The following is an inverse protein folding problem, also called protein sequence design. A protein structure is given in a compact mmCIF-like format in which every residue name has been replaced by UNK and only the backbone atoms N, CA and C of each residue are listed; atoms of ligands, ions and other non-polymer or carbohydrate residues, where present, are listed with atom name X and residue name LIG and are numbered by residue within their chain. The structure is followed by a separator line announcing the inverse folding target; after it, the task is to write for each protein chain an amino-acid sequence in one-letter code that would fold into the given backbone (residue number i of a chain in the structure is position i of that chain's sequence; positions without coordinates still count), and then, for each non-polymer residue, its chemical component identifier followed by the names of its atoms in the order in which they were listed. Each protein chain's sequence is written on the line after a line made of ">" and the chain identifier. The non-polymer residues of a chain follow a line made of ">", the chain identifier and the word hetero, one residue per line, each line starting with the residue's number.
data_IF_979338533487
#
_entry.id   IF_979338533487
#
_cell.length_a   1.000
_cell.length_b   1.000
_cell.length_c   1.000
_cell.angle_alpha   90.00
_cell.angle_beta   90.00
_cell.angle_gamma   90.00
#
_symmetry.space_group_name_H-M   'P 1'
#
loop_
_entity.id
_entity.type
_entity.pdbx_description
1 polymer ?
#
# COMPACT_ATOMS: atom_id res chain seq x y z
N UNK A 1 4.40 26.86 -61.90
CA UNK A 1 4.00 26.98 -60.50
C UNK A 1 3.87 25.92 -59.14
N UNK A 2 4.75 25.82 -58.45
CA UNK A 2 5.73 24.97 -57.83
C UNK A 2 5.13 24.44 -56.61
N UNK A 3 3.78 23.49 -55.79
CA UNK A 3 3.45 23.54 -55.02
C UNK A 3 4.93 23.16 -53.86
N UNK A 4 4.80 23.94 -52.77
CA UNK A 4 5.12 23.32 -51.41
C UNK A 4 4.20 22.57 -50.42
N UNK A 5 4.39 21.26 -50.49
CA UNK A 5 4.24 20.11 -49.74
C UNK A 5 4.74 20.72 -47.92
N UNK A 6 4.64 21.48 -47.01
CA UNK A 6 5.27 21.48 -45.61
C UNK A 6 4.36 19.49 -44.86
N UNK A 7 5.33 19.01 -44.78
CA UNK A 7 4.98 17.66 -44.00
C UNK A 7 5.19 18.09 -42.27
N UNK A 8 4.27 17.98 -41.90
CA UNK A 8 3.64 18.42 -40.08
C UNK A 8 4.35 16.98 -39.28
N UNK A 9 5.79 17.19 -38.82
CA UNK A 9 6.01 16.14 -38.57
C UNK A 9 5.19 16.18 -36.71
N UNK A 10 4.25 14.78 -36.19
CA UNK A 10 3.71 15.42 -35.14
C UNK A 10 4.35 14.18 -34.19
N UNK A 11 5.62 14.77 -33.02
CA UNK A 11 6.26 13.96 -32.56
C UNK A 11 5.50 13.74 -31.29
N UNK A 12 5.12 12.99 -30.62
CA UNK A 12 4.41 12.37 -29.93
C UNK A 12 5.45 12.29 -28.70
N UNK A 13 4.89 13.11 -28.05
CA UNK A 13 5.52 12.88 -26.25
C UNK A 13 5.11 11.83 -25.97
N UNK A 14 6.03 10.65 -26.20
CA UNK A 14 6.06 9.32 -24.92
C UNK A 14 6.21 10.36 -23.65
N UNK A 15 4.73 9.95 -22.87
CA UNK A 15 4.82 10.15 -21.94
C UNK A 15 5.63 9.07 -20.52
N UNK A 16 6.85 8.90 -20.23
CA UNK A 16 6.81 7.87 -19.64
C UNK A 16 6.11 8.03 -18.86
N UNK A 17 5.64 7.05 -18.08
CA UNK A 17 4.65 6.62 -16.82
C UNK A 17 6.03 6.02 -15.77
N UNK A 18 6.19 7.40 -14.97
CA UNK A 18 7.11 7.02 -14.02
C UNK A 18 6.30 6.24 -12.84
N UNK A 19 6.45 4.46 -12.63
CA UNK A 19 6.54 4.14 -11.54
C UNK A 19 6.68 4.41 -10.21
N UNK A 20 5.82 5.38 -9.88
CA UNK A 20 6.77 5.77 -8.35
C UNK A 20 6.52 4.71 -7.43
N UNK A 21 7.74 4.46 -6.97
CA UNK A 21 8.23 3.41 -6.00
C UNK A 21 7.38 3.62 -4.76
N UNK A 22 6.85 3.21 -3.81
CA UNK A 22 6.37 3.60 -2.26
C UNK A 22 7.34 4.19 -1.59
N UNK A 23 7.23 5.27 -1.41
CA UNK A 23 8.27 5.98 0.32
C UNK A 23 8.37 4.58 1.05
N UNK A 24 10.17 4.55 1.39
CA UNK A 24 10.28 3.76 2.44
C UNK A 24 10.26 4.32 4.30
N UNK A 25 9.27 3.21 4.92
CA UNK A 25 9.03 3.79 6.09
C UNK A 25 9.91 3.07 7.09
N UNK A 26 10.14 3.76 8.49
CA UNK A 26 10.76 3.73 9.41
C UNK A 26 11.38 2.04 9.65
N UNK A 27 10.61 1.44 9.48
CA UNK A 27 10.63 -0.41 9.72
C UNK A 27 11.06 -0.95 8.05
N UNK A 28 11.87 -0.02 7.14
CA UNK A 28 11.83 -0.61 6.16
C UNK A 28 10.72 -1.30 5.11
N UNK A 29 9.62 -0.83 5.31
CA UNK A 29 8.63 -1.31 4.78
C UNK A 29 7.86 -0.40 3.60
N UNK A 30 7.41 -0.69 2.73
CA UNK A 30 6.54 0.41 1.94
C UNK A 30 5.41 0.91 3.10
N UNK A 31 5.33 2.55 2.33
CA UNK A 31 4.47 3.23 3.30
C UNK A 31 3.55 4.26 2.66
N UNK A 32 2.17 4.55 2.84
CA UNK A 32 1.19 5.24 1.59
C UNK A 32 0.84 5.95 2.68
N UNK A 33 0.35 7.30 2.53
CA UNK A 33 -0.43 8.24 2.93
C UNK A 33 -2.05 7.83 2.80
N UNK A 34 -3.06 7.96 3.99
CA UNK A 34 -4.38 7.75 3.69
C UNK A 34 -4.58 8.61 4.90
N UNK A 35 -5.73 9.37 4.67
CA UNK A 35 -6.31 10.12 5.23
C UNK A 35 -5.22 11.24 6.32
N UNK A 36 -4.23 11.64 5.79
CA UNK A 36 -3.43 12.33 6.81
C UNK A 36 -2.67 11.48 8.04
N UNK A 37 -2.80 9.66 7.55
CA UNK A 37 -1.98 8.48 8.36
C UNK A 37 -1.08 8.49 7.73
N UNK A 38 0.10 7.92 7.98
CA UNK A 38 0.82 7.21 7.28
C UNK A 38 0.49 5.51 8.02
N UNK A 39 0.81 4.78 6.99
CA UNK A 39 0.39 3.39 6.93
C UNK A 39 1.37 2.66 6.56
N UNK A 40 2.15 2.35 7.06
CA UNK A 40 3.84 1.55 6.81
C UNK A 40 3.76 -0.01 7.01
N UNK A 41 3.43 -0.88 5.55
CA UNK A 41 3.30 -2.58 5.71
C UNK A 41 4.74 -3.11 5.58
N UNK A 42 4.80 -3.80 6.45
CA UNK A 42 6.52 -4.82 6.96
C UNK A 42 5.55 -6.39 6.79
N UNK A 43 6.23 -6.92 5.78
CA UNK A 43 5.96 -8.59 5.55
C UNK A 43 7.70 -9.49 6.34
N UNK A 44 7.20 -10.12 7.36
CA UNK A 44 8.21 -10.78 8.18
C UNK A 44 7.95 -12.71 8.26
N UNK A 45 8.93 -13.26 6.87
CA UNK A 45 8.28 -14.73 6.84
C UNK A 45 6.40 -14.71 7.35
N UNK A 46 5.55 -15.34 7.43
CA UNK A 46 4.07 -15.35 7.52
C UNK A 46 3.28 -14.36 8.17
N UNK A 47 4.34 -12.97 9.10
CA UNK A 47 3.63 -12.64 9.53
C UNK A 47 3.32 -10.77 8.74
N UNK A 48 1.94 -10.43 8.23
CA UNK A 48 1.70 -8.89 7.85
C UNK A 48 1.43 -8.21 9.06
N UNK A 49 2.42 -7.27 8.82
CA UNK A 49 2.50 -5.94 10.16
C UNK A 49 1.93 -4.79 9.40
N UNK A 50 0.89 -3.97 10.01
CA UNK A 50 0.37 -2.75 9.74
C UNK A 50 0.87 -1.78 10.69
N UNK A 51 2.12 -0.82 10.39
CA UNK A 51 1.78 0.38 11.30
C UNK A 51 1.30 1.21 11.36
N UNK A 52 0.58 2.32 12.35
CA UNK A 52 -0.27 3.32 12.16
C UNK A 52 0.67 4.10 12.65
N UNK A 53 0.66 5.63 12.07
CA UNK A 53 1.25 7.01 12.62
C UNK A 53 0.59 7.80 12.12
N UNK A 54 0.17 8.85 12.96
CA UNK A 54 -0.24 10.34 12.34
C UNK A 54 0.63 11.11 11.45
N UNK A 55 0.24 12.20 10.73
CA UNK A 55 1.00 13.25 10.07
C UNK A 55 2.00 13.78 10.54
N UNK A 56 2.27 13.63 11.99
CA UNK A 56 3.41 13.98 12.48
C UNK A 56 4.26 13.22 13.11
N UNK A 57 4.01 11.85 12.68
CA UNK A 57 4.98 10.43 12.84
C UNK A 57 4.44 10.13 14.16
N UNK A 58 3.80 10.43 14.71
CA UNK A 58 3.41 10.14 16.32
C UNK A 58 2.99 8.77 15.91
N UNK A 59 2.50 7.71 17.09
CA UNK A 59 1.84 6.35 16.75
C UNK A 59 0.22 6.72 17.12
N UNK A 60 0.03 6.40 16.11
CA UNK A 60 -1.97 5.91 16.25
C UNK A 60 -2.09 4.88 16.67
N UNK A 61 -3.81 5.29 18.02
CA UNK A 61 -3.79 3.51 18.64
C UNK A 61 -4.50 2.57 17.68
N UNK A 62 -3.86 1.60 17.68
CA UNK A 62 -4.55 0.59 16.99
C UNK A 62 -6.02 0.05 17.46
N UNK A 63 -5.88 0.13 18.84
CA UNK A 63 -7.25 -0.44 19.83
C UNK A 63 -8.29 0.97 19.44
N UNK A 64 -9.49 0.23 18.92
CA UNK A 64 -10.60 0.80 18.24
C UNK A 64 -10.72 0.85 16.96
N UNK A 65 -9.63 0.28 16.40
CA UNK A 65 -9.75 -0.19 14.78
C UNK A 65 -10.70 -1.38 14.49
N UNK A 66 -12.01 -0.95 13.40
CA UNK A 66 -12.88 -1.97 13.64
C UNK A 66 -12.33 -2.61 11.72
N UNK A 67 -12.92 -3.51 11.58
CA UNK A 67 -13.33 -4.39 10.42
C UNK A 67 -11.85 -4.78 9.44
N UNK A 68 -10.65 -4.42 9.73
CA UNK A 68 -9.29 -4.60 9.40
C UNK A 68 -8.88 -5.88 8.84
N UNK A 69 -8.28 -5.82 7.80
CA UNK A 69 -8.27 -7.28 7.03
C UNK A 69 -7.11 -6.54 5.42
N UNK A 70 -6.55 -7.43 5.24
CA UNK A 70 -5.90 -7.45 4.16
C UNK A 70 -6.42 -8.55 3.11
N UNK A 71 -6.70 -8.43 1.95
CA UNK A 71 -6.77 -9.73 0.50
C UNK A 71 -5.81 -9.24 -0.21
N UNK A 72 -5.47 -10.43 -0.02
CA UNK A 72 -3.71 -10.79 -0.38
C UNK A 72 -3.88 -11.55 -1.25
N UNK A 73 -3.31 -11.10 -3.27
CA UNK A 73 -3.29 -12.08 -4.25
C UNK A 73 -2.16 -11.73 -4.49
N UNK A 74 -0.98 -13.80 -4.57
CA UNK A 74 -0.27 -14.19 -4.75
C UNK A 74 -0.40 -15.35 -5.14
N UNK A 75 0.83 -15.79 -6.53
CA UNK A 75 0.78 -16.82 -7.25
C UNK A 75 -0.55 -17.32 -7.98
N UNK A 76 -1.33 -15.99 -8.48
CA UNK A 76 -2.95 -16.98 -9.03
C UNK A 76 -4.08 -17.00 -7.80
N UNK A 77 -3.35 -16.73 -6.60
CA UNK A 77 -4.38 -17.30 -5.33
C UNK A 77 -4.86 -16.01 -4.85
N UNK A 78 -6.33 -15.81 -4.30
CA UNK A 78 -6.95 -14.86 -3.35
C UNK A 78 -7.24 -15.29 -1.87
N UNK A 79 -6.55 -14.64 -0.77
CA UNK A 79 -6.62 -14.74 0.17
C UNK A 79 -7.19 -14.11 1.44
N UNK A 80 -8.13 -13.65 2.34
CA UNK A 80 -8.68 -12.66 2.83
C UNK A 80 -7.80 -13.21 4.29
N UNK A 81 -7.14 -12.02 5.07
CA UNK A 81 -6.35 -12.08 6.13
C UNK A 81 -6.96 -10.92 6.89
N UNK A 82 -7.54 -12.14 8.25
CA UNK A 82 -7.74 -11.04 9.55
C UNK A 82 -6.72 -10.16 9.80
N UNK A 83 -6.87 -8.90 10.41
CA UNK A 83 -5.93 -8.21 10.64
C UNK A 83 -6.54 -7.97 12.67
N UNK A 84 -5.57 -8.25 13.32
CA UNK A 84 -5.66 -7.85 14.95
C UNK A 84 -5.36 -6.50 15.81
N UNK A 85 -5.97 -5.94 15.96
CA UNK A 85 -4.48 -4.90 16.97
C UNK A 85 -3.65 -6.05 18.32
N UNK A 86 -2.73 -4.89 17.94
CA UNK A 86 -1.76 -5.53 18.49
C UNK A 86 -0.87 -3.88 19.19
N UNK A 87 -1.27 -3.43 20.44
CA UNK A 87 -0.98 -1.91 20.99
C UNK A 87 0.62 -1.78 20.92
N UNK A 88 1.34 -0.60 20.83
CA UNK A 88 0.12 0.94 21.11
C UNK A 88 -0.48 0.99 19.54
N UNK A 89 0.16 0.46 18.16
CA UNK A 89 -0.22 1.12 17.08
C UNK A 89 -0.28 0.13 15.93
N UNK A 90 -0.68 -1.28 16.09
CA UNK A 90 -0.21 -2.40 15.46
C UNK A 90 -1.05 -2.62 14.68
N UNK A 91 -1.26 -3.37 13.34
CA UNK A 91 -2.63 -4.24 12.99
C UNK A 91 -1.71 -5.55 12.34
N UNK A 92 -1.87 -6.81 12.89
CA UNK A 92 -1.05 -7.72 12.71
C UNK A 92 -2.19 -9.28 12.31
N UNK A 93 -1.68 -9.42 10.94
CA UNK A 93 -2.46 -11.03 10.52
C UNK A 93 -1.03 -12.27 10.31
N UNK A 94 -1.65 -13.30 10.09
CA UNK A 94 -0.90 -14.41 9.78
C UNK A 94 -1.60 -14.71 8.82
N UNK A 95 -0.49 -14.84 7.62
CA UNK A 95 -0.49 -15.38 6.03
C UNK A 95 0.25 -16.49 6.26
N UNK A 96 -0.43 -17.64 5.51
CA UNK A 96 -0.66 -19.05 5.02
C UNK A 96 0.86 -18.99 4.94
N UNK A 97 1.43 -18.61 4.18
CA UNK A 97 2.45 -18.91 3.73
C UNK A 97 3.69 -16.77 3.07
N UNK A 98 4.78 -17.23 3.42
CA UNK A 98 5.29 -15.80 3.35
C UNK A 98 4.86 -15.33 1.43
N UNK A 99 4.93 -14.29 1.77
CA UNK A 99 4.88 -12.89 0.05
C UNK A 99 5.69 -13.57 -0.78
N UNK A 100 5.17 -13.91 -1.89
CA UNK A 100 5.81 -13.89 -3.09
C UNK A 100 6.51 -12.58 -3.38
N UNK A 101 7.41 -12.59 -3.95
CA UNK A 101 7.71 -11.01 -5.10
C UNK A 101 6.62 -10.88 -6.32
N UNK A 102 6.01 -10.28 -6.43
CA UNK A 102 4.74 -9.53 -7.27
C UNK A 102 3.41 -9.02 -6.13
N UNK A 103 3.10 -9.94 -5.12
CA UNK A 103 2.50 -10.16 -4.60
C UNK A 103 1.31 -8.89 -3.97
N UNK A 104 0.26 -8.57 -4.38
CA UNK A 104 -0.45 -7.43 -4.22
C UNK A 104 -1.20 -7.32 -2.85
N UNK A 105 -1.04 -6.98 -2.00
CA UNK A 105 -1.99 -6.74 -0.93
C UNK A 105 -3.03 -5.66 -0.88
N UNK A 106 -4.16 -5.47 -0.43
CA UNK A 106 -5.36 -4.54 -0.47
C UNK A 106 -5.77 -4.61 1.04
N UNK A 107 -5.27 -3.53 1.74
CA UNK A 107 -5.73 -3.69 3.38
C UNK A 107 -6.77 -1.90 2.94
N UNK A 108 -8.04 -3.11 3.82
CA UNK A 108 -8.89 -2.12 4.78
C UNK A 108 -9.27 -2.02 6.00
N UNK A 109 -9.83 -0.94 6.60
CA UNK A 109 -10.29 -0.66 7.96
C UNK A 109 -11.24 0.38 8.31
N UNK A 110 -11.41 0.98 9.16
CA UNK A 110 -11.69 1.97 10.11
C UNK A 110 -11.25 1.97 11.38
N UNK A 111 -10.39 3.28 11.22
CA UNK A 111 -9.26 3.28 12.16
C UNK A 111 -9.71 3.96 13.40
N UNK A 112 -8.88 3.94 14.16
CA UNK A 112 -9.89 4.47 15.87
C UNK A 112 -10.64 5.96 15.72
N UNK A 113 -9.60 6.75 15.39
CA UNK A 113 -10.81 7.74 15.01
C UNK A 113 -11.65 8.23 14.24
N UNK A 114 -12.26 6.96 13.57
CA UNK A 114 -13.01 7.05 12.61
C UNK A 114 -12.85 7.18 11.08
N UNK A 115 -11.46 7.43 10.82
CA UNK A 115 -11.15 7.44 9.12
C UNK A 115 -11.43 5.56 8.51
N UNK A 116 -11.92 6.25 7.36
CA UNK A 116 -11.66 4.71 6.42
C UNK A 116 -9.88 4.91 6.48
N UNK A 117 -9.25 3.64 6.32
CA UNK A 117 -8.01 2.94 5.27
C UNK A 117 -8.37 2.31 4.45
N UNK A 118 -8.37 2.99 3.22
CA UNK A 118 -7.91 1.74 1.96
C UNK A 118 -6.65 2.27 1.22
N UNK A 119 -5.73 0.94 1.74
CA UNK A 119 -4.25 0.94 0.67
C UNK A 119 -4.16 -0.53 0.10
N UNK A 120 -3.39 -0.39 -1.07
CA UNK A 120 -2.45 -1.03 -1.55
C UNK A 120 -1.20 -1.29 -1.62
N UNK A 121 -0.34 -2.58 -1.58
CA UNK A 121 0.64 -1.93 -1.39
C UNK A 121 1.35 -3.70 -2.98
N UNK A 122 2.25 -3.49 -2.63
CA UNK A 122 3.49 -4.82 -4.19
C UNK A 122 4.07 -5.19 -3.09
N UNK A 123 4.40 -6.65 -2.92
CA UNK A 123 5.91 -7.06 -2.35
C UNK A 123 6.67 -7.25 -3.55
N UNK A 124 7.96 -6.22 -3.33
CA UNK A 124 9.05 -6.01 -4.43
C UNK A 124 10.31 -6.95 -3.79
#
# INVERSE_FOLDING_TARGET
>A
MLKRITALALIGLASTAAAHELAKGPNGGPLVDVAGHHIEMVAKGTELVLILTDAADKPLSSAGTKAARAIVQDAGKTATVALSAVEPNRLVGTLAQPLGAGARIVISATLADGHALQARFTNN
#
